data_IF_261532425306
#
_entry.id   IF_261532425306
#
_cell.length_a   1.000
_cell.length_b   1.000
_cell.length_c   1.000
_cell.angle_alpha   90.00
_cell.angle_beta   90.00
_cell.angle_gamma   90.00
#
_symmetry.space_group_name_H-M   'P 1'
#
loop_
_entity.id
_entity.type
_entity.pdbx_description
1 polymer ?
#
# COMPACT_ATOMS: atom_id res chain seq x y z
N UNK A 1 17.95 -16.33 11.45
CA UNK A 1 16.47 -16.49 10.14
C UNK A 1 17.22 -17.57 9.40
N UNK A 2 16.73 -18.19 8.75
CA UNK A 2 16.56 -19.64 7.97
C UNK A 2 16.34 -18.97 6.13
N UNK A 3 15.15 -17.87 6.91
CA UNK A 3 15.09 -17.63 4.86
C UNK A 3 15.14 -15.82 5.16
N UNK A 4 15.70 -15.86 3.75
CA UNK A 4 16.11 -14.54 3.70
C UNK A 4 15.51 -13.52 1.84
N UNK A 5 14.42 -12.90 1.95
CA UNK A 5 13.87 -12.61 0.72
C UNK A 5 14.70 -10.93 0.27
N UNK A 6 14.70 -11.21 -0.93
CA UNK A 6 15.37 -9.79 -1.58
C UNK A 6 13.78 -9.23 -2.11
N UNK A 7 13.61 -7.84 -1.41
CA UNK A 7 12.70 -6.83 -2.34
C UNK A 7 12.73 -5.63 -3.95
N UNK A 8 12.68 -5.65 -4.61
CA UNK A 8 12.85 -4.50 -5.87
C UNK A 8 11.39 -3.56 -5.87
N UNK A 9 12.15 -2.30 -5.08
CA UNK A 9 11.59 -1.51 -5.67
C UNK A 9 11.05 -0.56 -6.81
N UNK A 10 9.72 -0.79 -7.51
CA UNK A 10 9.61 -0.22 -8.78
C UNK A 10 9.99 1.27 -8.79
N UNK A 11 10.78 1.45 -9.42
CA UNK A 11 11.55 2.88 -9.57
C UNK A 11 10.59 3.90 -9.84
N UNK A 12 9.30 3.50 -10.85
CA UNK A 12 7.63 4.32 -11.08
C UNK A 12 7.36 4.49 -10.00
N UNK A 13 7.47 3.96 -8.74
CA UNK A 13 6.74 3.91 -7.41
C UNK A 13 6.35 5.31 -6.62
N UNK A 14 4.98 5.96 -6.43
CA UNK A 14 5.00 7.01 -5.87
C UNK A 14 6.42 7.63 -5.22
N UNK A 15 6.58 8.68 -5.25
CA UNK A 15 7.49 9.01 -4.41
C UNK A 15 6.92 10.16 -3.43
N UNK A 16 5.52 10.18 -3.55
CA UNK A 16 4.66 10.56 -2.19
C UNK A 16 4.76 9.60 -0.74
N UNK A 17 6.19 9.87 0.43
CA UNK A 17 5.74 9.22 1.09
C UNK A 17 4.72 8.37 2.00
N UNK A 18 3.69 9.54 2.00
CA UNK A 18 2.42 9.43 2.22
C UNK A 18 1.40 8.14 1.29
N UNK A 19 2.18 7.72 0.62
CA UNK A 19 0.96 6.73 -0.21
C UNK A 19 1.56 5.49 0.57
N UNK A 20 0.13 4.55 0.67
CA UNK A 20 0.45 3.00 0.83
C UNK A 20 1.53 2.39 0.74
N UNK A 21 2.26 1.36 1.54
CA UNK A 21 2.85 0.46 0.84
C UNK A 21 2.20 -0.73 0.42
N UNK A 22 2.44 -1.10 -0.82
CA UNK A 22 2.09 -2.39 -1.25
C UNK A 22 3.00 -3.54 -1.94
N UNK A 23 2.84 -4.39 -1.20
CA UNK A 23 3.88 -5.44 -1.67
C UNK A 23 3.27 -7.04 -2.16
N UNK A 24 4.18 -6.75 -2.94
CA UNK A 24 3.31 -8.02 -4.52
C UNK A 24 4.39 -9.40 -4.42
N UNK A 25 3.58 -10.89 -3.82
CA UNK A 25 4.40 -12.06 -3.37
C UNK A 25 4.26 -12.53 -4.74
N UNK A 26 4.89 -13.62 -5.73
CA UNK A 26 5.20 -13.99 -7.07
C UNK A 26 4.48 -15.29 -6.54
N UNK A 27 4.12 -16.26 -7.60
CA UNK A 27 4.03 -17.74 -7.94
C UNK A 27 4.81 -18.20 -7.53
N UNK A 28 4.84 -19.77 -7.08
CA UNK A 28 5.85 -20.87 -6.79
C UNK A 28 6.48 -20.86 -8.42
N UNK A 29 7.89 -20.80 -8.51
CA UNK A 29 8.21 -20.81 -10.04
C UNK A 29 8.47 -19.54 -10.96
N UNK A 30 8.23 -18.30 -10.13
CA UNK A 30 8.13 -17.41 -10.57
C UNK A 30 8.59 -16.09 -10.11
N UNK A 31 9.80 -14.76 -10.55
CA UNK A 31 10.18 -13.86 -9.79
C UNK A 31 9.49 -12.82 -10.00
N UNK A 32 9.91 -11.78 -9.10
CA UNK A 32 9.52 -10.35 -9.66
C UNK A 32 8.88 -9.75 -10.95
N UNK A 33 9.75 -9.83 -11.92
CA UNK A 33 9.22 -9.68 -13.21
C UNK A 33 7.90 -10.18 -13.93
N UNK A 34 7.26 -11.59 -13.13
CA UNK A 34 6.21 -11.13 -13.40
C UNK A 34 4.93 -10.32 -13.20
N UNK A 35 4.88 -10.11 -12.28
CA UNK A 35 4.03 -8.52 -11.57
C UNK A 35 4.90 -7.17 -12.59
N UNK A 36 5.65 -7.34 -13.13
CA UNK A 36 5.79 -6.28 -14.56
C UNK A 36 4.59 -5.21 -14.67
N UNK A 37 3.95 -5.51 -15.63
CA UNK A 37 2.79 -4.98 -16.17
C UNK A 37 2.35 -4.25 -14.88
N UNK A 38 1.67 -5.32 -14.19
CA UNK A 38 0.59 -4.63 -12.92
C UNK A 38 1.02 -4.21 -12.03
N UNK A 39 2.24 -4.13 -11.40
CA UNK A 39 3.05 -3.44 -11.31
C UNK A 39 3.17 -1.71 -11.41
N UNK A 40 3.55 -1.52 -12.95
CA UNK A 40 3.71 -0.63 -13.45
C UNK A 40 2.25 0.60 -13.61
N UNK A 41 1.32 -0.39 -13.57
CA UNK A 41 0.34 0.54 -13.38
C UNK A 41 -0.55 0.91 -11.68
N UNK A 42 0.15 0.69 -10.68
CA UNK A 42 -0.02 0.43 -9.33
C UNK A 42 0.57 1.34 -8.62
N UNK A 43 1.73 2.13 -9.14
CA UNK A 43 2.89 3.10 -8.79
C UNK A 43 2.34 4.30 -8.85
N UNK A 44 0.96 4.54 -9.97
CA UNK A 44 1.05 5.80 -9.24
C UNK A 44 0.02 6.39 -7.94
N UNK A 45 -0.64 5.42 -7.51
CA UNK A 45 -1.29 5.25 -6.30
C UNK A 45 -0.67 4.71 -4.69
N UNK A 46 0.17 3.89 -5.46
CA UNK A 46 1.00 3.22 -3.80
C UNK A 46 2.80 3.44 -4.05
N UNK A 47 3.12 2.69 -3.10
CA UNK A 47 4.37 2.67 -3.25
C UNK A 47 4.69 1.23 -3.14
N UNK A 48 5.47 0.75 -4.36
CA UNK A 48 5.02 -0.70 -4.86
C UNK A 48 7.12 -1.67 -4.80
N UNK A 49 6.69 -3.05 -3.81
CA UNK A 49 7.50 -3.79 -3.70
C UNK A 49 7.12 -5.38 -4.33
N UNK A 50 7.77 -5.38 -4.91
CA UNK A 50 7.96 -7.22 -6.00
C UNK A 50 8.97 -8.11 -4.73
N UNK A 51 8.62 -8.84 -4.31
CA UNK A 51 9.82 -10.08 -3.48
C UNK A 51 9.30 -10.80 -4.09
N UNK A 52 10.89 -11.65 -4.28
CA UNK A 52 11.49 -12.70 -4.44
C UNK A 52 11.16 -13.57 -3.66
N UNK A 53 10.94 -15.10 -4.03
CA UNK A 53 10.72 -16.39 -3.15
C UNK A 53 12.20 -17.12 -3.09
N UNK A 54 12.26 -17.49 -1.82
CA UNK A 54 13.72 -18.37 -2.24
C UNK A 54 14.37 -18.99 -2.77
N UNK A 55 15.48 -18.75 -3.43
CA UNK A 55 16.30 -19.41 -4.89
C UNK A 55 15.45 -19.16 -5.69
N UNK A 56 14.92 -17.89 -5.87
CA UNK A 56 14.32 -17.63 -6.97
C UNK A 56 14.34 -15.99 -7.52
N UNK A 57 14.95 -15.73 -8.33
CA UNK A 57 14.92 -14.32 -8.66
C UNK A 57 16.16 -13.85 -8.01
N UNK A 58 16.32 -12.49 -7.56
CA UNK A 58 17.70 -11.76 -6.67
C UNK A 58 17.44 -12.58 -5.17
N UNK A 59 16.57 -13.50 -4.85
CA UNK A 59 16.37 -14.00 -3.41
C UNK A 59 17.50 -15.10 -2.97
N UNK A 60 18.13 -15.05 -2.29
CA UNK A 60 19.29 -16.37 -1.89
C UNK A 60 18.58 -17.56 -2.13
N UNK A 61 19.03 -18.74 -2.57
CA UNK A 61 18.35 -19.92 -2.40
C UNK A 61 18.51 -20.41 -0.51
N UNK A 62 17.74 -20.73 0.02
CA UNK A 62 17.36 -21.77 1.05
C UNK A 62 17.97 -22.83 1.20
N UNK A 63 18.70 -23.60 2.48
CA UNK A 63 19.69 -24.60 2.10
C UNK A 63 18.89 -25.67 3.46
N UNK A 64 17.89 -24.98 4.42
CA UNK A 64 17.00 -25.55 5.63
C UNK A 64 16.00 -25.78 5.20
N UNK A 65 15.07 -26.85 5.62
CA UNK A 65 13.57 -26.18 5.58
C UNK A 65 13.09 -25.36 7.04
N UNK A 66 12.00 -24.83 6.33
CA UNK A 66 11.45 -23.12 6.51
C UNK A 66 9.80 -23.90 6.37
N UNK A 67 9.10 -22.79 6.97
CA UNK A 67 7.62 -22.85 7.65
C UNK A 67 7.03 -21.36 6.65
N UNK A 68 5.72 -21.62 6.48
CA UNK A 68 5.13 -19.73 5.98
C UNK A 68 5.25 -19.25 7.08
N UNK A 69 5.11 -19.45 8.13
CA UNK A 69 5.70 -18.50 9.46
C UNK A 69 7.39 -17.52 9.20
N UNK A 70 7.88 -18.40 9.10
CA UNK A 70 9.55 -18.23 8.46
C UNK A 70 9.70 -17.04 7.19
N UNK A 71 8.63 -17.78 6.19
CA UNK A 71 8.32 -16.88 4.77
C UNK A 71 7.48 -15.68 5.03
N UNK A 72 6.41 -15.38 6.40
CA UNK A 72 6.28 -14.15 6.76
C UNK A 72 6.93 -12.95 7.38
N UNK A 73 7.91 -13.59 8.67
CA UNK A 73 9.26 -13.11 9.00
C UNK A 73 10.04 -12.66 7.60
N UNK A 74 10.03 -13.33 6.62
CA UNK A 74 10.99 -12.41 5.70
C UNK A 74 10.52 -11.37 4.92
N UNK A 75 9.04 -11.37 4.49
CA UNK A 75 8.39 -10.27 3.88
C UNK A 75 8.44 -9.01 4.77
N UNK A 76 7.99 -9.57 6.27
CA UNK A 76 8.11 -7.97 7.31
C UNK A 76 9.49 -7.67 7.24
N UNK A 77 11.05 -8.40 7.16
CA UNK A 77 11.94 -7.76 7.19
C UNK A 77 12.23 -6.97 6.06
N UNK A 78 12.05 -7.22 5.00
CA UNK A 78 11.90 -6.62 3.51
C UNK A 78 10.83 -5.42 3.79
N UNK A 79 10.03 -5.04 4.42
CA UNK A 79 9.04 -4.33 4.86
C UNK A 79 10.06 -3.02 5.76
N UNK A 80 11.24 -3.42 6.73
CA UNK A 80 11.30 -2.86 7.89
C UNK A 80 12.33 -2.36 7.37
N UNK A 81 13.71 -3.02 5.92
CA UNK A 81 14.36 -2.63 5.61
C UNK A 81 14.01 -1.41 4.52
N UNK A 82 12.53 -0.95 4.82
CA UNK A 82 12.01 0.30 3.51
C UNK A 82 11.39 0.82 4.86
N UNK A 83 12.25 1.55 5.58
CA UNK A 83 11.22 1.85 6.96
C UNK A 83 10.45 1.29 7.68
N UNK A 84 9.59 0.02 7.03
CA UNK A 84 8.82 -0.59 8.36
C UNK A 84 7.32 0.12 8.06
N UNK A 85 6.37 -0.13 9.18
CA UNK A 85 5.10 0.48 9.26
C UNK A 85 4.00 -0.66 9.04
N UNK A 86 2.85 -0.39 8.91
CA UNK A 86 1.89 -1.38 7.66
C UNK A 86 1.79 -1.60 6.19
N UNK A 87 0.98 -2.11 5.83
CA UNK A 87 1.10 -2.49 4.25
C UNK A 87 0.07 -3.43 4.14
N UNK A 88 0.19 -3.10 2.84
CA UNK A 88 -1.28 -3.76 2.19
C UNK A 88 -0.14 -4.88 1.51
N UNK A 89 -0.70 -6.17 1.58
CA UNK A 89 -0.17 -7.65 0.74
C UNK A 89 -0.89 -7.94 -0.38
N UNK A 90 -0.65 -8.38 -1.41
CA UNK A 90 -0.87 -9.25 -2.93
C UNK A 90 -0.52 -9.92 -2.94
N UNK A 91 -0.69 -11.08 -2.92
CA UNK A 91 0.07 -12.38 -3.53
C UNK A 91 -0.37 -13.68 -4.52
N UNK A 92 -0.19 -14.06 -5.15
CA UNK A 92 -0.23 -14.79 -5.96
C UNK A 92 -0.47 -16.51 -5.85
N UNK A 93 -0.96 -16.97 -5.75
CA UNK A 93 -0.59 -18.86 -5.27
C UNK A 93 0.10 -18.60 -3.48
N UNK A 94 1.08 -19.37 -4.63
CA UNK A 94 2.03 -19.01 -2.79
C UNK A 94 2.36 -17.98 -2.16
N UNK A 95 2.38 -16.84 -3.11
CA UNK A 95 2.34 -15.48 -2.30
C UNK A 95 0.94 -15.21 -1.71
N UNK A 96 0.18 -15.80 -2.12
CA UNK A 96 -1.31 -15.10 -1.56
C UNK A 96 -1.44 -16.27 -0.06
N UNK A 97 -0.78 -17.26 0.11
CA UNK A 97 -0.67 -18.29 1.06
C UNK A 97 0.09 -17.58 2.32
N UNK A 98 1.17 -16.85 2.06
CA UNK A 98 1.84 -16.22 2.67
C UNK A 98 1.44 -14.92 2.71
N UNK A 99 0.74 -14.67 2.81
CA UNK A 99 -0.70 -13.01 2.74
C UNK A 99 -1.41 -14.14 3.89
N UNK A 100 -2.13 -14.88 3.48
CA UNK A 100 -2.81 -15.68 4.67
C UNK A 100 -2.50 -16.26 5.77
N UNK A 101 -1.18 -16.24 6.18
CA UNK A 101 0.00 -16.63 6.74
C UNK A 101 -0.17 -15.28 7.94
N UNK A 102 0.64 -14.02 6.71
CA UNK A 102 0.49 -12.68 7.85
C UNK A 102 -0.54 -12.21 8.14
N UNK A 103 -1.59 -12.53 7.72
CA UNK A 103 -3.12 -11.98 8.65
C UNK A 103 -3.74 -12.84 9.53
N UNK A 104 -3.16 -13.99 10.04
CA UNK A 104 -3.52 -14.90 10.50
C UNK A 104 -2.41 -15.00 11.89
N UNK A 105 -0.98 -15.49 11.26
CA UNK A 105 -0.11 -15.46 12.37
C UNK A 105 0.40 -14.36 12.58
N UNK A 106 1.67 -14.01 13.52
CA UNK A 106 1.87 -13.09 14.67
C UNK A 106 2.72 -11.76 14.15
N UNK A 107 2.11 -11.55 12.93
CA UNK A 107 2.45 -10.31 12.07
C UNK A 107 1.14 -9.34 11.69
N UNK A 108 -0.36 -10.11 12.06
CA UNK A 108 -1.45 -9.93 11.56
C UNK A 108 -1.74 -8.09 11.65
N UNK A 109 -1.16 -7.51 12.61
CA UNK A 109 -1.25 -6.20 13.09
C UNK A 109 -0.29 -5.12 12.30
N UNK A 110 0.42 -5.86 11.23
CA UNK A 110 1.42 -5.16 10.45
C UNK A 110 0.78 -5.17 9.38
N UNK A 111 -0.43 -6.17 8.61
CA UNK A 111 -1.05 -5.79 7.16
C UNK A 111 -2.36 -4.57 7.79
N UNK A 112 -2.42 -3.97 6.42
CA UNK A 112 -3.52 -2.92 6.59
C UNK A 112 -4.58 -3.42 5.30
N UNK A 113 -3.88 -4.24 4.19
CA UNK A 113 -5.15 -5.11 3.72
C UNK A 113 -4.11 -6.16 3.09
N UNK A 114 -5.27 -7.13 2.56
CA UNK A 114 -4.83 -8.57 1.74
C UNK A 114 -5.29 -8.71 0.71
N UNK A 115 -4.92 -9.06 -0.26
CA UNK A 115 -5.17 -9.86 -1.80
C UNK A 115 -4.61 -11.29 -1.84
N UNK A 116 -5.61 -11.90 -2.01
CA UNK A 116 -5.91 -13.50 -2.29
C UNK A 116 -5.98 -13.92 -4.19
N UNK A 117 -4.64 -14.23 -4.56
CA UNK A 117 -5.23 -14.42 -5.99
C UNK A 117 -4.74 -15.50 -6.41
N UNK A 118 -5.37 -15.80 -7.58
CA UNK A 118 -5.11 -17.38 -7.30
C UNK A 118 -4.36 -18.60 -6.33
N UNK A 119 -5.25 -18.33 -5.21
CA UNK A 119 -4.54 -18.53 -3.83
C UNK A 119 -5.29 -19.35 -2.44
N UNK A 120 -5.34 -19.75 -1.93
CA UNK A 120 -6.25 -19.85 -0.70
C UNK A 120 -5.28 -20.16 0.83
N UNK A 121 -5.93 -20.27 1.92
CA UNK A 121 -5.48 -21.27 3.28
C UNK A 121 -5.06 -22.84 3.06
N UNK A 122 -5.32 -23.39 1.80
CA UNK A 122 -4.60 -24.31 1.82
C UNK A 122 -4.79 -24.45 0.15
N UNK A 123 -3.51 -25.32 -0.44
CA UNK A 123 -3.51 -25.00 -1.82
C UNK A 123 -2.84 -26.61 -2.54
N UNK A 124 -3.73 -27.75 -2.95
CA UNK A 124 -3.30 -28.95 -3.25
C UNK A 124 -3.23 -30.03 -2.01
N UNK A 125 -2.63 -30.50 -2.15
CA UNK A 125 -2.72 -32.20 -1.56
C UNK A 125 -1.25 -31.89 -0.46
N UNK A 126 -0.99 -32.24 0.53
CA UNK A 126 0.16 -32.75 1.13
C UNK A 126 1.11 -33.74 0.22
N UNK A 127 0.47 -34.96 -0.38
CA UNK A 127 0.89 -35.87 -1.15
C UNK A 127 1.77 -35.34 -2.78
N UNK A 128 0.31 -34.49 -2.90
CA UNK A 128 1.31 -33.98 -4.28
C UNK A 128 2.16 -33.19 -4.37
N UNK A 129 2.59 -32.17 -3.25
CA UNK A 129 3.27 -31.42 -3.34
C UNK A 129 4.55 -32.24 -2.61
N UNK A 130 4.96 -33.28 -1.80
CA UNK A 130 5.88 -33.92 -1.49
C UNK A 130 6.30 -34.75 -2.60
N UNK A 131 5.31 -35.47 -3.46
CA UNK A 131 5.87 -35.85 -4.77
C UNK A 131 6.33 -34.74 -5.53
N UNK A 132 5.97 -33.84 -5.89
CA UNK A 132 6.23 -32.31 -6.74
C UNK A 132 7.91 -32.23 -6.32
N UNK A 133 8.25 -31.96 -5.03
CA UNK A 133 9.17 -31.95 -4.13
C UNK A 133 10.23 -33.02 -4.34
N UNK A 134 10.08 -34.19 -4.44
CA UNK A 134 10.87 -35.48 -4.58
C UNK A 134 11.16 -35.35 -5.97
N UNK A 135 10.19 -34.59 -7.33
CA UNK A 135 10.65 -34.98 -8.70
C UNK A 135 11.39 -33.88 -8.99
N UNK A 136 11.57 -32.23 -8.39
CA UNK A 136 12.08 -31.37 -9.00
C UNK A 136 13.61 -31.95 -7.47
N UNK A 137 13.83 -32.31 -6.80
CA UNK A 137 15.17 -32.76 -6.05
C UNK A 137 15.88 -34.11 -7.14
N UNK A 138 14.79 -34.39 -7.78
CA UNK A 138 15.82 -36.19 -8.37
C UNK A 138 16.12 -35.14 -10.38
N UNK A 139 14.85 -34.20 -10.68
CA UNK A 139 15.13 -34.08 -12.28
C UNK A 139 15.78 -32.70 -12.47
N UNK A 140 15.05 -31.61 -11.42
CA UNK A 140 15.77 -30.15 -11.64
C UNK A 140 14.32 -29.06 -11.66
N UNK A 141 13.84 -28.21 -11.58
CA UNK A 141 12.49 -27.39 -11.91
C UNK A 141 12.32 -27.43 -13.45
N UNK A 142 13.68 -27.93 -14.44
CA UNK A 142 12.87 -27.96 -15.75
C UNK A 142 12.43 -28.86 -15.96
N UNK A 143 11.71 -29.98 -14.90
CA UNK A 143 11.17 -30.95 -14.81
C UNK A 143 9.94 -30.43 -15.13
N UNK A 144 9.82 -29.38 -13.80
CA UNK A 144 8.14 -28.74 -14.64
C UNK A 144 7.64 -27.84 -15.15
N UNK A 145 8.24 -27.50 -16.29
CA UNK A 145 8.20 -26.52 -17.75
C UNK A 145 6.58 -26.58 -18.42
N UNK A 146 6.73 -28.78 -18.49
CA UNK A 146 5.55 -29.07 -19.26
C UNK A 146 4.21 -28.80 -18.46
N UNK A 147 3.96 -29.40 -17.76
CA UNK A 147 3.14 -29.02 -16.63
C UNK A 147 2.50 -27.74 -16.17
N UNK A 148 3.88 -27.10 -16.08
CA UNK A 148 3.14 -25.27 -15.48
C UNK A 148 3.03 -24.85 -17.06
N UNK A 149 3.09 -24.93 -18.17
CA UNK A 149 2.79 -24.13 -18.84
C UNK A 149 0.96 -24.70 -19.23
N UNK A 150 0.91 -25.95 -18.86
CA UNK A 150 -1.06 -26.11 -19.14
C UNK A 150 -1.67 -25.50 -18.04
N UNK A 151 -0.75 -25.69 -16.44
CA UNK A 151 -2.13 -25.32 -15.45
C UNK A 151 -1.56 -23.82 -14.89
N UNK A 152 -0.43 -23.08 -15.69
CA UNK A 152 -0.35 -21.50 -15.40
C UNK A 152 -1.26 -20.88 -15.78
N UNK A 153 -1.96 -21.11 -17.42
CA UNK A 153 -2.45 -20.17 -18.27
C UNK A 153 -3.74 -20.36 -18.55
N UNK A 154 -5.01 -19.55 -18.79
CA UNK A 154 -5.44 -20.23 -19.88
C UNK A 154 -5.18 -20.86 -20.93
N UNK A 155 -6.11 -21.88 -21.49
CA UNK A 155 -5.93 -21.95 -23.29
C UNK A 155 -5.78 -21.01 -24.09
N UNK A 156 -6.43 -19.64 -23.81
CA UNK A 156 -6.28 -18.69 -25.36
C UNK A 156 -5.04 -18.31 -24.97
N UNK A 157 -3.92 -17.67 -23.46
CA UNK A 157 -3.29 -16.83 -23.26
C UNK A 157 -1.60 -17.07 -24.04
N UNK A 158 -1.14 -18.58 -24.30
CA UNK A 158 -0.06 -18.91 -25.12
C UNK A 158 0.44 -18.48 -26.53
N UNK A 159 -1.89 -18.27 -27.27
CA UNK A 159 -1.33 -17.78 -28.50
C UNK A 159 -1.48 -16.37 -28.45
N UNK A 160 -1.44 -15.55 -27.57
CA UNK A 160 -1.61 -14.33 -27.30
C UNK A 160 -0.30 -13.33 -26.81
N UNK A 161 -0.36 -14.01 -26.20
CA UNK A 161 1.28 -13.48 -25.70
C UNK A 161 2.14 -14.37 -25.42
N UNK A 162 3.03 -14.63 -26.46
CA UNK A 162 3.57 -16.40 -26.67
C UNK A 162 4.99 -16.20 -25.60
N UNK A 163 5.70 -14.92 -25.60
CA UNK A 163 6.55 -14.02 -25.44
C UNK A 163 6.92 -14.37 -24.03
N UNK A 164 5.69 -13.77 -22.92
CA UNK A 164 5.60 -13.37 -21.93
C UNK A 164 5.42 -15.26 -21.05
N UNK A 165 4.71 -15.97 -22.17
CA UNK A 165 4.97 -17.29 -20.99
C UNK A 165 6.23 -17.81 -21.31
N UNK A 166 6.94 -17.64 -22.48
CA UNK A 166 8.23 -18.38 -22.74
C UNK A 166 9.50 -17.45 -21.19
N UNK A 167 9.15 -16.01 -21.51
CA UNK A 167 9.90 -15.67 -20.12
C UNK A 167 9.47 -16.05 -18.93
N UNK A 168 8.28 -16.21 -18.24
CA UNK A 168 7.54 -16.61 -17.01
C UNK A 168 8.31 -18.42 -17.08
N UNK A 169 8.24 -19.29 -18.31
CA UNK A 169 8.51 -20.77 -18.09
C UNK A 169 10.08 -21.08 -17.62
N UNK A 170 10.86 -19.63 -18.67
CA UNK A 170 12.64 -19.22 -18.13
C UNK A 170 12.52 -19.15 -17.13
N UNK A 171 11.89 -18.50 -15.94
CA UNK A 171 11.86 -17.98 -14.90
C UNK A 171 12.03 -19.35 -13.81
N UNK A 172 10.72 -20.48 -14.67
CA UNK A 172 10.87 -21.54 -13.39
C UNK A 172 12.16 -22.59 -13.48
N UNK A 173 12.82 -22.46 -15.05
CA UNK A 173 13.94 -23.49 -14.93
C UNK A 173 15.23 -22.67 -14.28
N UNK A 174 15.29 -21.31 -13.80
CA UNK A 174 16.23 -20.58 -13.43
C UNK A 174 16.16 -21.21 -11.95
N UNK A 175 14.94 -21.21 -11.01
CA UNK A 175 14.49 -21.65 -9.97
C UNK A 175 15.58 -22.24 -9.30
N UNK A 176 16.39 -22.47 -7.97
CA UNK A 176 16.94 -23.08 -7.26
C UNK A 176 16.21 -24.58 -7.00
N UNK A 177 16.71 -25.62 -7.47
CA UNK A 177 15.94 -26.80 -7.22
C UNK A 177 15.24 -27.21 -6.34
N UNK A 178 16.28 -27.28 -4.57
CA UNK A 178 16.33 -27.41 -3.04
C UNK A 178 15.32 -26.37 -3.06
N UNK A 179 15.65 -24.81 -2.86
CA UNK A 179 14.55 -24.12 -2.62
C UNK A 179 13.15 -24.28 -2.75
N UNK A 180 13.02 -24.65 -4.67
CA UNK A 180 11.67 -25.13 -4.64
C UNK A 180 11.22 -26.10 -4.27
N UNK A 181 11.89 -27.58 -4.05
CA UNK A 181 11.86 -28.30 -3.08
C UNK A 181 11.16 -28.20 -1.96
N UNK A 182 11.69 -27.14 -1.18
CA UNK A 182 11.10 -26.96 0.45
C UNK A 182 10.23 -26.09 0.24
N UNK A 183 9.84 -25.42 -0.55
CA UNK A 183 8.53 -24.05 -0.67
C UNK A 183 7.27 -25.30 -1.15
N UNK A 184 7.73 -26.43 -1.97
CA UNK A 184 6.78 -27.16 -2.13
C UNK A 184 6.27 -27.99 -1.13
N UNK A 185 7.34 -28.88 -0.19
CA UNK A 185 6.98 -29.20 1.21
C UNK A 185 6.69 -28.44 2.36
N UNK A 186 6.72 -26.92 2.31
CA UNK A 186 6.05 -25.71 2.81
C UNK A 186 4.91 -26.04 2.49
N UNK A 187 4.40 -25.61 1.20
CA UNK A 187 3.17 -25.87 1.12
C UNK A 187 2.16 -27.28 1.36
N UNK A 188 2.62 -28.25 1.39
CA UNK A 188 2.22 -29.32 1.70
C UNK A 188 1.51 -29.42 3.02
N UNK A 189 2.35 -28.53 4.16
CA UNK A 189 2.04 -28.44 5.90
C UNK A 189 1.27 -27.44 5.98
N UNK A 190 1.13 -26.34 4.69
CA UNK A 190 -0.04 -25.19 4.99
C UNK A 190 -1.50 -25.25 4.75
N UNK A 191 -2.09 -25.24 6.29
CA UNK A 191 -3.50 -25.25 6.11
C UNK A 191 -4.04 -24.20 7.52
N UNK A 192 -4.38 -23.09 6.76
CA UNK A 192 -5.02 -21.72 7.40
C UNK A 192 -6.73 -21.79 7.70
N UNK A 193 -7.30 -22.65 7.17
CA UNK A 193 -8.60 -22.59 7.08
C UNK A 193 -9.13 -22.61 8.03
N UNK A 194 -8.92 -22.99 9.41
CA UNK A 194 -9.73 -22.81 10.64
C UNK A 194 -9.90 -21.65 11.17
N UNK A 195 -8.62 -20.57 10.40
CA UNK A 195 -8.31 -19.41 10.81
C UNK A 195 -8.42 -18.39 10.16
N UNK A 196 -9.24 -18.49 9.02
CA UNK A 196 -9.65 -17.40 8.18
C UNK A 196 -10.45 -16.51 8.71
N UNK A 197 -11.44 -16.84 9.40
CA UNK A 197 -12.57 -16.37 10.05
C UNK A 197 -11.68 -15.07 10.99
N UNK A 198 -10.65 -15.03 11.66
CA UNK A 198 -9.52 -13.98 12.05
C UNK A 198 -8.92 -12.53 11.40
N UNK A 199 -9.02 -13.11 10.19
CA UNK A 199 -8.86 -12.00 9.55
C UNK A 199 -9.13 -10.69 9.64
N UNK A 200 -9.02 -9.98 10.52
CA UNK A 200 -9.69 -8.46 10.42
C UNK A 200 -9.53 -7.34 9.71
N UNK A 201 -8.26 -7.40 8.37
CA UNK A 201 -8.03 -6.33 7.54
C UNK A 201 -9.08 -6.85 6.38
N UNK A 202 -9.24 -5.51 5.49
CA UNK A 202 -10.08 -5.34 4.51
C UNK A 202 -8.84 -6.67 3.69
N UNK A 203 -10.11 -7.79 2.50
CA UNK A 203 -9.39 -8.68 2.28
C UNK A 203 -10.30 -8.87 1.22
N UNK A 204 -9.30 -9.05 -0.44
CA UNK A 204 -10.10 -9.20 -1.60
C UNK A 204 -9.74 -11.05 -1.98
N UNK A 205 -10.28 -11.65 -2.43
CA UNK A 205 -9.79 -12.85 -3.27
C UNK A 205 -10.39 -13.07 -4.66
N UNK A 206 -9.29 -13.36 -5.38
CA UNK A 206 -9.48 -12.98 -7.23
C UNK A 206 -9.08 -14.74 -7.42
N UNK A 207 -9.58 -15.09 -8.32
CA UNK A 207 -9.25 -16.08 -9.52
C UNK A 207 -9.03 -16.14 -10.79
N UNK A 208 -8.90 -16.66 -11.65
CA UNK A 208 -9.64 -16.93 -12.74
C UNK A 208 -10.21 -17.81 -12.97
N UNK A 209 -11.48 -18.14 -14.15
CA UNK A 209 -12.11 -19.16 -13.97
C UNK A 209 -11.60 -20.37 -15.24
N UNK A 210 -10.76 -20.09 -15.52
CA UNK A 210 -9.67 -21.37 -16.14
C UNK A 210 -8.48 -21.94 -15.10
N UNK A 211 -8.61 -21.52 -13.75
CA UNK A 211 -7.74 -22.36 -13.07
C UNK A 211 -7.71 -23.96 -12.66
N UNK A 212 -6.89 -24.61 -12.90
CA UNK A 212 -7.20 -25.76 -12.64
C UNK A 212 -6.39 -26.05 -10.73
N UNK A 213 -5.42 -24.93 -10.76
CA UNK A 213 -5.11 -25.10 -9.79
C UNK A 213 -5.73 -24.94 -8.43
N UNK A 214 -6.06 -23.46 -8.04
CA UNK A 214 -6.96 -23.04 -6.88
C UNK A 214 -8.02 -22.91 -7.85
N UNK A 215 -9.28 -23.54 -8.01
CA UNK A 215 -10.68 -23.54 -8.64
C UNK A 215 -11.17 -22.60 -7.87
N UNK A 216 -12.80 -22.21 -8.99
CA UNK A 216 -13.57 -21.42 -8.51
C UNK A 216 -13.80 -21.57 -6.72
N UNK A 217 -14.21 -22.72 -6.79
CA UNK A 217 -14.63 -23.43 -5.28
C UNK A 217 -13.94 -22.96 -4.94
N UNK A 218 -12.90 -23.67 -4.35
CA UNK A 218 -11.53 -23.22 -3.71
C UNK A 218 -11.55 -21.42 -3.36
N UNK A 219 -11.57 -20.89 -4.35
CA UNK A 219 -11.95 -19.64 -3.73
C UNK A 219 -13.26 -18.79 -3.02
N UNK A 220 -14.06 -19.48 -3.54
CA UNK A 220 -15.45 -18.88 -2.81
C UNK A 220 -15.66 -19.64 -1.29
N UNK A 221 -15.10 -20.90 -1.29
CA UNK A 221 -15.25 -21.34 0.24
C UNK A 221 -13.97 -20.22 0.70
N UNK A 222 -12.88 -19.98 0.06
CA UNK A 222 -11.77 -19.26 1.05
C UNK A 222 -12.93 -17.71 1.58
N UNK A 223 -13.59 -17.42 0.58
CA UNK A 223 -14.28 -15.79 0.81
C UNK A 223 -15.30 -15.93 1.51
N UNK A 224 -16.23 -16.99 1.50
CA UNK A 224 -16.67 -17.78 2.74
C UNK A 224 -16.42 -17.78 3.91
N UNK A 225 -15.56 -17.76 4.17
CA UNK A 225 -14.67 -18.31 5.28
C UNK A 225 -14.15 -16.78 6.18
N UNK A 226 -14.17 -15.94 5.36
CA UNK A 226 -13.50 -14.43 5.91
C UNK A 226 -14.65 -13.66 6.40
N UNK A 227 -14.52 -12.63 7.34
CA UNK A 227 -15.75 -12.32 8.20
C UNK A 227 -16.58 -11.38 7.37
N UNK A 228 -17.80 -11.57 7.82
CA UNK A 228 -18.74 -10.98 7.01
C UNK A 228 -19.04 -11.37 5.60
N UNK A 229 -18.39 -13.35 5.09
CA UNK A 229 -18.53 -13.79 3.98
C UNK A 229 -18.89 -12.85 3.13
N UNK A 230 -17.81 -13.15 1.94
CA UNK A 230 -17.90 -12.46 0.41
C UNK A 230 -17.67 -13.38 -0.69
N UNK A 231 -18.13 -13.17 -1.52
CA UNK A 231 -17.79 -13.70 -2.83
C UNK A 231 -16.57 -13.54 -3.24
N UNK A 232 -15.58 -14.21 -4.03
CA UNK A 232 -14.24 -14.05 -5.07
C UNK A 232 -14.77 -13.45 -6.43
N UNK A 233 -13.65 -12.46 -6.62
CA UNK A 233 -13.90 -11.52 -7.98
C UNK A 233 -13.34 -13.11 -8.70
N UNK A 234 -14.29 -13.62 -10.15
CA UNK A 234 -13.46 -14.17 -11.01
C UNK A 234 -13.17 -13.78 -12.26
N UNK A 235 -12.00 -13.77 -12.58
CA UNK A 235 -11.52 -13.12 -14.04
C UNK A 235 -12.04 -14.40 -14.90
N UNK A 236 -12.85 -14.17 -15.94
CA UNK A 236 -13.14 -14.79 -17.43
C UNK A 236 -11.67 -15.14 -17.84
N UNK A 237 -11.58 -16.01 -18.69
CA UNK A 237 -10.65 -16.87 -19.46
C UNK A 237 -9.25 -16.39 -18.91
N UNK A 238 -9.07 -16.67 -17.33
CA UNK A 238 -7.83 -16.56 -17.24
C UNK A 238 -7.52 -17.83 -16.23
N UNK A 239 -6.10 -18.09 -15.97
CA UNK A 239 -5.60 -19.42 -15.19
C UNK A 239 -5.28 -18.43 -14.36
N UNK A 240 -4.37 -19.59 -13.56
CA UNK A 240 -3.82 -19.71 -12.43
C UNK A 240 -2.46 -18.15 -12.49
N UNK A 241 -2.10 -17.80 -13.24
CA UNK A 241 -1.20 -16.50 -13.18
C UNK A 241 -2.16 -15.08 -13.46
N UNK A 242 -3.23 -15.27 -13.10
CA UNK A 242 -3.98 -13.53 -12.94
C UNK A 242 -3.41 -12.54 -13.17
N UNK A 243 -2.25 -12.00 -12.32
CA UNK A 243 -1.62 -10.94 -12.25
C UNK A 243 -0.88 -10.79 -14.19
N UNK A 244 -0.53 -12.12 -14.65
CA UNK A 244 -0.07 -11.77 -15.97
C UNK A 244 -0.93 -11.80 -16.61
N UNK A 245 -1.90 -12.32 -16.93
CA UNK A 245 -2.72 -12.71 -18.45
C UNK A 245 -3.82 -11.29 -18.39
N UNK A 246 -3.94 -10.90 -16.89
CA UNK A 246 -4.88 -9.64 -16.64
C UNK A 246 -4.59 -8.46 -15.88
N UNK A 247 -3.03 -7.81 -16.36
CA UNK A 247 -2.67 -6.85 -15.16
C UNK A 247 -2.89 -5.70 -14.85
N UNK A 248 -4.03 -5.39 -15.63
CA UNK A 248 -4.58 -3.87 -16.04
C UNK A 248 -6.15 -4.12 -14.90
N UNK A 249 -6.61 -5.40 -15.20
CA UNK A 249 -7.90 -5.52 -14.33
C UNK A 249 -7.41 -5.86 -13.17
N UNK A 250 -6.19 -6.65 -12.57
CA UNK A 250 -5.50 -7.17 -11.46
C UNK A 250 -5.29 -5.45 -10.59
N UNK A 251 -4.67 -5.01 -11.22
CA UNK A 251 -4.39 -3.72 -11.00
C UNK A 251 -5.57 -2.64 -10.13
N UNK A 252 -6.26 -2.46 -11.43
CA UNK A 252 -7.32 -1.85 -10.92
C UNK A 252 -8.27 -2.45 -9.61
N UNK A 253 -8.60 -3.86 -9.56
CA UNK A 253 -9.02 -4.24 -7.59
C UNK A 253 -8.19 -3.79 -7.33
N UNK A 254 -6.75 -4.15 -7.25
CA UNK A 254 -6.49 -3.95 -5.66
C UNK A 254 -6.18 -2.05 -5.31
N UNK A 255 -5.92 -1.05 -6.47
CA UNK A 255 -6.43 0.08 -6.51
C UNK A 255 -7.91 0.30 -5.47
N UNK A 256 -8.96 0.06 -6.20
CA UNK A 256 -10.66 0.03 -5.91
C UNK A 256 -10.61 -0.91 -4.27
N UNK A 257 -9.87 -1.40 -4.15
CA UNK A 257 -9.92 -2.44 -2.69
C UNK A 257 -9.38 -1.33 -1.84
N UNK A 258 -7.83 -0.89 -2.06
CA UNK A 258 -6.93 -0.86 -1.21
C UNK A 258 -6.12 0.88 -1.25
N UNK A 259 -6.72 1.48 -2.60
CA UNK A 259 -6.15 2.47 -2.34
C UNK A 259 -6.54 3.69 -0.93
N UNK A 260 -6.25 4.52 -0.39
CA UNK A 260 -6.77 5.20 0.45
C UNK A 260 -8.07 5.68 0.27
N UNK A 261 -9.04 5.15 0.64
CA UNK A 261 -10.05 5.40 0.22
C UNK A 261 -10.63 7.13 0.94
N UNK A 262 -11.06 7.84 -0.21
CA UNK A 262 -10.96 9.49 0.47
C UNK A 262 -9.76 10.12 0.92
N UNK A 263 -8.65 9.94 0.19
CA UNK A 263 -7.82 11.36 0.48
C UNK A 263 -8.08 12.16 0.15
N UNK A 264 -9.27 12.68 -0.38
CA UNK A 264 -10.17 14.06 -0.24
C UNK A 264 -11.11 14.03 0.71
N UNK A 265 -11.87 13.13 1.04
CA UNK A 265 -12.50 13.82 2.69
C UNK A 265 -11.72 13.70 3.75
N UNK A 266 -11.11 12.75 3.64
CA UNK A 266 -9.61 12.79 5.04
C UNK A 266 -9.01 14.00 5.22
N UNK A 267 -8.76 14.49 3.62
CA UNK A 267 -7.88 16.41 3.56
C UNK A 267 -9.47 16.75 3.93
N UNK A 268 -10.32 16.94 3.32
CA UNK A 268 -11.33 17.65 3.64
C UNK A 268 -12.03 17.73 5.47
N UNK A 269 -11.56 16.71 5.61
CA UNK A 269 -12.10 16.68 7.47
C UNK A 269 -10.80 17.57 8.62
N UNK A 270 -9.53 17.19 8.06
CA UNK A 270 -7.93 17.86 8.02
C UNK A 270 -8.50 19.11 8.03
N UNK A 271 -8.50 19.58 7.07
CA UNK A 271 -8.55 21.00 6.06
C UNK A 271 -9.85 21.61 6.80
N UNK A 272 -11.22 21.27 7.39
CA UNK A 272 -11.52 22.18 8.11
C UNK A 272 -11.65 22.04 9.45
N UNK A 273 -10.83 20.96 10.00
CA UNK A 273 -10.28 20.77 11.79
C UNK A 273 -9.43 21.78 11.93
N UNK A 274 -7.95 22.37 10.52
CA UNK A 274 -7.52 23.02 10.89
C UNK A 274 -7.36 24.78 10.32
N UNK A 275 -8.00 24.82 8.95
CA UNK A 275 -8.46 26.66 8.71
C UNK A 275 -9.80 26.67 9.10
N UNK A 276 -11.16 25.85 9.61
CA UNK A 276 -12.20 26.56 10.15
C UNK A 276 -13.16 25.75 9.18
N UNK A 277 -14.67 25.19 8.95
CA UNK A 277 -15.63 24.65 8.65
C UNK A 277 -15.98 25.77 7.63
N UNK A 278 -16.12 27.13 8.47
CA UNK A 278 -16.60 28.15 7.52
C UNK A 278 -15.34 28.77 6.25
N UNK A 279 -14.34 28.78 6.39
CA UNK A 279 -13.39 29.26 5.86
C UNK A 279 -13.60 27.99 4.92
N UNK A 280 -13.57 26.50 5.09
CA UNK A 280 -13.37 25.97 4.11
C UNK A 280 -14.84 25.63 2.67
N UNK A 281 -15.79 25.94 3.67
CA UNK A 281 -17.19 25.99 2.70
C UNK A 281 -16.86 26.77 1.74
N UNK A 282 -16.77 27.77 2.65
CA UNK A 282 -16.59 29.28 1.51
C UNK A 282 -15.27 29.17 0.22
N UNK A 283 -14.25 28.66 0.29
CA UNK A 283 -13.79 28.17 -0.50
C UNK A 283 -13.91 27.26 -1.72
N UNK A 284 -14.77 26.28 -1.11
CA UNK A 284 -15.81 24.99 -1.66
C UNK A 284 -16.22 25.42 -2.76
N UNK A 285 -17.13 26.57 -2.18
CA UNK A 285 -18.43 26.87 -2.61
C UNK A 285 -17.59 28.00 -4.48
N UNK A 286 -16.75 28.75 -4.06
CA UNK A 286 -15.52 29.47 -5.14
C UNK A 286 -14.66 28.09 -5.80
N UNK A 287 -15.33 26.80 -6.13
CA UNK A 287 -14.57 25.89 -7.01
C UNK A 287 -15.04 26.28 -8.51
N UNK A 288 -14.20 25.78 -9.37
CA UNK A 288 -14.69 26.89 -10.74
C UNK A 288 -14.01 25.67 -11.47
N UNK A 289 -14.92 24.86 -12.75
CA UNK A 289 -14.15 24.17 -13.39
C UNK A 289 -12.88 24.01 -13.92
N UNK A 290 -12.45 25.42 -13.96
CA UNK A 290 -10.88 25.14 -14.20
C UNK A 290 -9.82 25.70 -12.81
N UNK A 291 -10.32 25.19 -11.44
CA UNK A 291 -9.26 25.23 -10.73
C UNK A 291 -9.89 24.07 -9.89
N UNK A 292 -11.22 23.14 -9.96
CA UNK A 292 -11.52 21.85 -9.44
C UNK A 292 -10.22 20.97 -9.03
N UNK A 293 -9.48 20.83 -10.32
CA UNK A 293 -8.44 19.29 -10.34
C UNK A 293 -7.37 20.34 -9.51
N UNK A 294 -7.12 21.32 -9.28
CA UNK A 294 -5.98 21.95 -8.37
C UNK A 294 -6.71 21.80 -6.85
N UNK A 295 -7.66 21.95 -6.65
CA UNK A 295 -8.42 22.16 -5.27
C UNK A 295 -8.17 20.63 -4.81
N UNK A 296 -8.70 19.77 -5.92
CA UNK A 296 -8.66 18.52 -5.30
C UNK A 296 -7.60 17.78 -5.11
N UNK A 297 -6.00 18.35 -6.02
CA UNK A 297 -5.25 17.71 -5.62
C UNK A 297 -4.51 18.37 -4.57
N UNK A 298 -4.56 19.48 -3.97
CA UNK A 298 -4.31 20.45 -2.62
C UNK A 298 -5.11 19.64 -1.72
N UNK A 299 -5.89 19.58 -1.31
CA UNK A 299 -7.16 18.78 -0.74
C UNK A 299 -6.56 17.55 0.02
N UNK A 300 -6.04 16.78 -1.12
CA UNK A 300 -5.23 14.88 -1.05
C UNK A 300 -3.93 15.15 -0.85
N UNK A 301 -3.48 15.85 -1.16
CA UNK A 301 -1.68 15.68 -1.17
C UNK A 301 -1.67 16.97 0.74
N UNK A 302 -1.90 17.99 0.48
CA UNK A 302 -1.49 19.04 1.91
C UNK A 302 -2.08 18.17 3.19
N UNK A 303 -3.62 18.16 3.24
CA UNK A 303 -4.67 17.78 3.79
C UNK A 303 -4.92 15.93 4.40
N UNK A 304 -5.08 15.44 2.97
CA UNK A 304 -5.17 13.82 3.32
C UNK A 304 -3.68 12.97 3.15
N UNK A 305 -2.48 13.47 3.27
CA UNK A 305 -1.28 13.18 3.06
C UNK A 305 -0.53 13.63 4.09
N UNK A 306 0.05 15.12 3.82
CA UNK A 306 0.99 15.67 5.22
C UNK A 306 0.63 15.94 6.41
N UNK A 307 -0.49 16.38 6.60
CA UNK A 307 -0.74 17.26 7.43
C UNK A 307 -1.83 15.91 8.35
N UNK A 308 -2.13 14.55 8.07
CA UNK A 308 -2.85 13.67 8.97
C UNK A 308 -2.09 12.62 8.78
N UNK A 309 -0.65 12.72 9.00
CA UNK A 309 0.11 11.60 9.27
C UNK A 309 0.28 11.83 10.82
N UNK A 310 0.48 10.35 11.46
CA UNK A 310 1.02 10.37 12.44
C UNK A 310 2.57 10.77 12.69
N UNK A 311 2.72 11.54 13.82
CA UNK A 311 4.38 11.71 14.12
C UNK A 311 4.55 13.21 15.05
N UNK A 312 4.11 14.40 13.86
CA UNK A 312 4.35 15.66 14.63
C UNK A 312 2.64 15.68 14.57
N UNK A 313 2.49 16.33 16.26
CA UNK A 313 1.12 17.40 16.74
C UNK A 313 0.93 18.76 15.66
N UNK A 314 -0.34 19.06 15.85
CA UNK A 314 -1.07 19.92 15.42
C UNK A 314 -0.37 21.36 15.52
N UNK A 315 0.06 21.88 16.74
CA UNK A 315 0.97 22.92 16.92
C UNK A 315 1.85 22.63 16.86
N UNK A 316 3.22 21.73 16.35
CA UNK A 316 4.37 21.61 15.60
C UNK A 316 4.25 21.88 14.21
N UNK A 317 3.08 21.09 13.69
CA UNK A 317 2.92 21.68 12.54
C UNK A 317 2.46 22.81 11.69
N UNK A 318 1.80 23.80 12.34
CA UNK A 318 1.46 24.63 12.52
C UNK A 318 2.67 25.74 12.42
N UNK A 319 3.27 25.73 13.36
CA UNK A 319 4.43 26.62 13.71
C UNK A 319 5.92 26.47 12.20
N UNK A 320 5.92 25.04 12.32
CA UNK A 320 6.54 25.45 10.95
C UNK A 320 6.05 25.69 9.67
N UNK A 321 4.98 25.35 9.28
CA UNK A 321 3.87 25.68 8.26
C UNK A 321 4.12 27.56 8.43
N UNK A 322 4.15 28.30 9.15
CA UNK A 322 3.95 29.83 9.91
C UNK A 322 5.46 30.29 9.42
N UNK A 323 6.12 29.37 9.78
CA UNK A 323 7.70 29.73 9.59
C UNK A 323 8.16 29.72 8.02
N UNK A 324 7.54 28.56 7.51
CA UNK A 324 8.18 28.10 5.55
C UNK A 324 7.20 29.82 5.22
N UNK A 325 6.31 30.15 5.41
CA UNK A 325 5.38 31.23 4.62
C UNK A 325 6.23 32.09 4.57
N UNK A 326 6.55 32.64 6.47
CA UNK A 326 7.75 34.02 6.41
C UNK A 326 8.76 33.77 5.92
N UNK A 327 9.57 32.61 5.64
CA UNK A 327 10.51 32.39 4.64
C UNK A 327 10.53 32.37 3.26
N UNK A 328 9.57 31.84 2.28
CA UNK A 328 9.36 31.94 1.37
C UNK A 328 8.43 33.42 1.31
N UNK A 329 8.22 34.55 1.85
CA UNK A 329 7.21 35.37 1.55
C UNK A 329 5.65 35.53 1.32
N UNK A 330 5.34 34.25 1.64
CA UNK A 330 4.18 34.23 1.08
C UNK A 330 2.94 35.02 2.01
N UNK A 331 2.79 36.03 2.19
CA UNK A 331 2.59 37.14 3.43
C UNK A 331 0.67 36.49 3.29
N UNK A 332 -0.21 36.30 2.22
CA UNK A 332 -1.67 35.80 2.19
C UNK A 332 -1.63 34.59 2.71
N UNK A 333 -0.81 33.96 2.59
CA UNK A 333 -0.88 32.47 2.89
C UNK A 333 -0.71 32.50 4.59
N UNK A 334 0.25 33.76 4.95
CA UNK A 334 0.52 33.53 6.29
C UNK A 334 -0.85 34.40 7.13
N UNK A 335 -1.38 35.34 6.56
CA UNK A 335 -2.69 36.13 7.08
C UNK A 335 -3.63 34.30 7.50
N UNK A 336 -3.81 33.42 6.57
CA UNK A 336 -4.77 32.29 6.78
C UNK A 336 -4.45 31.47 8.10
N UNK A 337 -2.70 31.07 8.07
CA UNK A 337 -2.03 30.10 9.22
C UNK A 337 -2.11 31.06 10.48
N UNK A 338 -2.16 31.86 10.46
CA UNK A 338 -2.42 32.70 11.50
C UNK A 338 -3.80 32.88 12.31
N UNK A 339 -4.61 33.48 11.44
CA UNK A 339 -5.94 33.36 11.92
C UNK A 339 -6.60 31.69 12.50
N UNK A 340 -6.02 30.92 11.90
CA UNK A 340 -6.42 29.58 11.79
C UNK A 340 -5.44 29.20 13.19
N UNK A 341 -4.57 29.49 13.22
CA UNK A 341 -3.58 29.24 14.79
C UNK A 341 -4.44 29.44 15.84
N UNK A 342 -4.90 31.02 16.08
CA UNK A 342 -5.63 31.69 17.10
C UNK A 342 -6.91 31.36 17.04
N UNK A 343 -7.64 30.23 16.47
CA UNK A 343 -8.93 29.95 16.47
C UNK A 343 -8.58 28.19 17.13
N UNK A 344 -7.68 27.64 16.75
CA UNK A 344 -7.36 26.48 17.22
C UNK A 344 -6.55 26.38 18.61
N UNK A 345 -6.53 27.84 19.15
CA UNK A 345 -6.18 28.08 20.93
C UNK A 345 -4.66 28.16 20.47
N UNK A 346 -3.84 28.07 20.00
CA UNK A 346 -2.09 29.03 20.15
C UNK A 346 -2.42 30.26 20.12
N UNK A 347 -1.75 30.64 21.30
CA UNK A 347 -1.72 32.14 22.10
C UNK A 347 -0.91 33.11 21.15
N UNK A 348 -1.22 34.37 21.33
CA UNK A 348 -0.42 35.46 20.47
C UNK A 348 1.19 35.00 21.07
N UNK A 349 1.30 35.08 22.35
CA UNK A 349 2.40 34.82 22.44
C UNK A 349 3.50 33.80 21.98
N UNK A 350 2.76 32.72 21.59
CA UNK A 350 3.49 31.51 21.40
C UNK A 350 3.68 31.96 19.49
N UNK A 351 2.95 32.87 19.38
CA UNK A 351 3.01 33.25 17.74
C UNK A 351 4.24 34.40 17.51
N UNK A 352 3.82 35.33 18.82
CA UNK A 352 5.04 36.20 18.52
C UNK A 352 6.78 35.62 18.67
N UNK A 353 6.85 34.45 19.31
CA UNK A 353 7.92 33.32 19.60
C UNK A 353 8.35 32.72 18.24
N UNK A 354 7.81 32.35 17.39
CA UNK A 354 8.04 31.69 15.87
C UNK A 354 8.50 33.17 15.19
N UNK A 355 7.82 33.97 15.61
CA UNK A 355 8.33 35.14 14.14
C UNK A 355 9.37 35.75 15.14
N UNK A 356 9.90 36.03 16.27
CA UNK A 356 11.16 36.48 16.41
C UNK A 356 12.28 35.49 15.87
N UNK A 357 11.99 33.86 16.30
CA UNK A 357 12.89 32.84 15.94
C UNK A 357 13.03 32.83 14.23
N UNK A 358 12.10 33.41 13.47
CA UNK A 358 12.28 33.71 12.46
C UNK A 358 13.32 35.24 11.54
N UNK A 359 13.28 36.23 12.54
CA UNK A 359 14.14 36.87 12.90
C UNK A 359 15.91 36.35 12.09
N UNK A 360 15.87 35.57 13.21
CA UNK A 360 17.40 34.95 13.17
C UNK A 360 17.60 34.08 11.96
N UNK A 361 16.52 33.36 11.31
CA UNK A 361 16.60 32.40 10.03
C UNK A 361 16.27 32.92 8.64
N UNK A 362 15.14 33.63 8.51
CA UNK A 362 14.49 34.62 7.85
C UNK A 362 14.93 35.75 7.56
N UNK A 363 15.90 36.08 8.64
CA UNK A 363 16.33 37.59 8.25
C UNK A 363 14.93 38.63 8.83
N UNK A 364 15.59 39.70 9.68
CA UNK A 364 15.15 40.87 10.32
C UNK A 364 13.70 41.28 9.47
N UNK A 365 13.99 41.47 8.09
CA UNK A 365 13.69 42.06 7.17
C UNK A 365 12.26 41.45 6.90
N UNK A 366 12.11 39.97 6.78
CA UNK A 366 10.95 38.66 7.02
C UNK A 366 10.27 39.19 7.78
N UNK A 367 11.31 39.17 9.47
CA UNK A 367 10.28 38.88 10.41
C UNK A 367 9.26 40.39 10.63
N UNK A 368 10.17 42.13 10.30
CA UNK A 368 9.14 42.74 10.17
C UNK A 368 8.04 42.60 9.66
N UNK A 369 7.96 41.75 8.43
CA UNK A 369 6.84 42.19 7.05
C UNK A 369 5.77 40.95 7.67
N UNK A 370 6.10 39.78 8.42
CA UNK A 370 5.38 39.06 9.29
C UNK A 370 5.03 39.64 10.45
N UNK A 371 5.65 40.49 11.26
CA UNK A 371 4.72 40.88 12.47
C UNK A 371 3.90 42.15 12.18
N UNK A 372 4.20 43.03 10.60
CA UNK A 372 3.29 43.85 10.19
C UNK A 372 1.99 42.98 10.21
N UNK A 373 2.13 41.57 9.21
CA UNK A 373 0.77 40.99 9.07
C UNK A 373 0.59 40.37 10.47
N UNK A 374 0.86 40.07 11.52
CA UNK A 374 0.40 39.56 12.31
C UNK A 374 -0.47 40.62 13.24
N UNK A 375 0.29 41.75 13.56
CA UNK A 375 -0.53 42.85 14.11
C UNK A 375 -1.96 43.41 13.43
N UNK A 376 -2.32 42.92 12.60
CA UNK A 376 -3.39 43.32 11.72
C UNK A 376 -4.30 42.12 11.90
N UNK A 377 -3.84 40.78 12.31
CA UNK A 377 -4.55 39.68 12.19
C UNK A 377 -4.75 39.66 13.54
N UNK A 378 -4.20 40.25 14.69
CA UNK A 378 -4.46 40.56 16.10
C UNK A 378 -5.75 41.67 16.49
N UNK A 379 -5.18 42.34 15.94
CA UNK A 379 -6.68 43.46 15.78
C UNK A 379 -7.85 43.29 15.26
N UNK A 380 -7.77 41.95 13.96
CA UNK A 380 -9.21 41.42 13.64
C UNK A 380 -9.71 40.31 14.62
N UNK A 381 -8.75 39.97 15.38
CA UNK A 381 -9.46 38.89 16.01
C UNK A 381 -9.95 39.76 17.61
N UNK A 382 -9.63 40.74 18.04
CA UNK A 382 -10.16 41.82 19.14
C UNK A 382 -11.22 42.35 18.94
N UNK A 383 -11.51 42.65 17.71
CA UNK A 383 -12.63 42.96 17.09
C UNK A 383 -13.68 42.11 16.62
N UNK A 384 -13.58 41.13 16.41
CA UNK A 384 -14.53 39.86 16.54
C UNK A 384 -14.84 39.36 17.87
N UNK A 385 -13.96 39.38 19.08
CA UNK A 385 -14.61 39.20 20.35
C UNK A 385 -15.13 40.09 21.23
N UNK A 386 -15.15 41.45 20.83
CA UNK A 386 -15.82 42.40 21.67
C UNK A 386 -17.25 42.65 20.57
N UNK A 387 -17.60 41.73 19.82
CA UNK A 387 -18.54 42.26 19.08
C UNK A 387 -19.36 41.29 19.41
N UNK A 388 -18.69 39.98 19.41
CA UNK A 388 -19.34 38.55 20.06
C UNK A 388 -20.27 38.74 21.55
N UNK A 389 -18.95 39.97 21.96
CA UNK A 389 -19.63 39.66 23.74
C UNK A 389 -20.97 40.86 23.99
N UNK A 390 -20.68 41.81 22.76
CA UNK A 390 -22.00 42.96 22.93
C UNK A 390 -23.23 41.84 22.09
N UNK A 391 -23.05 41.12 21.67
CA UNK A 391 -24.22 40.15 21.54
C UNK A 391 -24.88 38.88 21.70
N UNK A 392 -24.01 38.58 22.82
CA UNK A 392 -24.52 37.76 23.92
C UNK A 392 -25.49 38.94 25.03
N UNK A 393 -24.99 39.89 25.45
CA UNK A 393 -25.64 40.72 26.59
C UNK A 393 -27.60 41.16 25.93
#
# INVERSE_FOLDING_TARGET
MSVVLRGVVDPTSSADPGAPLLVLGPSLGTGVAAWGEAAARLTGTFRVVRVDLPGHGLSPAAREPFTFADLADAVVAVVDGLGGGRFVYAGVSIGGAIGVELATGRHRDRLAGLAVICSGARIGSPEGWTARAAQVRAQGTPAQVAASSERWFAPSFPSREPDLVGRTLSELMDADDESYALLAEALGAFDRRSDLGTIAVPTLVVVGDRDPVVTVEDATATAAALPGGQEPVVLTDTGHQAHLERPAEVAALLIERFAPRDRYATGMTVRRAVLGAEWVDRATAGITPETADFQRFITETAWGSIWSRPGLDRRTRRAITIASMVTAHHWEELVMHLRAALADGVTREELVEILLQMAVYAGVPAANSAFRVAKQVFAEADERSADEQSAGE
#
